data_IF_804395161184
#
_entry.id   IF_804395161184
#
_cell.length_a   1.000
_cell.length_b   1.000
_cell.length_c   1.000
_cell.angle_alpha   90.00
_cell.angle_beta   90.00
_cell.angle_gamma   90.00
#
_symmetry.space_group_name_H-M   'P 1'
#
loop_
_entity.id
_entity.type
_entity.pdbx_description
1 polymer ?
#
# COMPACT_ATOMS: atom_id res chain seq x y z
N UNK A 1 3.87 32.85 -15.36
CA UNK A 1 4.28 31.40 -15.33
C UNK A 1 5.42 30.78 -14.95
N UNK A 2 5.59 30.64 -13.72
CA UNK A 2 7.10 29.71 -13.37
C UNK A 2 7.49 28.43 -14.00
N UNK A 3 8.60 28.40 -14.85
CA UNK A 3 9.11 26.93 -15.78
C UNK A 3 8.78 26.28 -14.34
N UNK A 4 8.27 25.53 -14.44
CA UNK A 4 8.53 23.44 -13.85
C UNK A 4 10.11 23.23 -14.51
N UNK A 5 10.91 23.84 -13.27
CA UNK A 5 12.30 22.64 -13.48
C UNK A 5 11.94 21.46 -13.37
N UNK A 6 12.32 20.59 -14.76
CA UNK A 6 12.80 18.74 -14.49
C UNK A 6 14.16 18.79 -13.50
N UNK A 7 13.48 18.61 -12.47
CA UNK A 7 15.01 18.00 -11.39
C UNK A 7 15.18 16.24 -12.17
N UNK A 8 16.33 16.77 -12.80
CA UNK A 8 16.60 15.01 -13.66
C UNK A 8 16.89 14.14 -12.60
N UNK A 9 16.84 14.33 -11.47
CA UNK A 9 17.18 13.11 -10.36
C UNK A 9 16.05 12.79 -9.29
N UNK A 10 15.80 11.24 -9.46
CA UNK A 10 15.00 10.41 -9.21
C UNK A 10 15.09 10.81 -7.67
N UNK A 11 14.39 11.33 -6.78
CA UNK A 11 14.21 11.66 -4.91
C UNK A 11 13.68 10.78 -4.62
N UNK A 12 13.82 9.35 -5.22
CA UNK A 12 13.15 7.92 -4.29
C UNK A 12 13.97 7.11 -3.96
N UNK A 13 14.22 6.72 -2.65
CA UNK A 13 14.96 5.75 -2.15
C UNK A 13 14.08 4.67 -2.48
N UNK A 14 14.39 3.83 -2.22
CA UNK A 14 14.12 3.04 -1.34
C UNK A 14 15.07 2.08 -0.70
N UNK A 15 14.26 1.33 0.68
CA UNK A 15 14.59 0.66 1.28
C UNK A 15 14.16 -0.37 1.57
N UNK A 16 14.88 -1.71 1.75
CA UNK A 16 14.67 -3.33 2.11
C UNK A 16 15.06 -3.74 3.63
N UNK A 17 14.28 -4.06 4.04
CA UNK A 17 14.29 -4.58 5.84
C UNK A 17 12.43 -4.77 6.26
N UNK A 18 12.95 -5.10 7.75
CA UNK A 18 11.54 -5.79 8.79
C UNK A 18 10.92 -4.27 8.87
N UNK A 19 9.56 -3.96 8.53
CA UNK A 19 8.89 -3.16 9.11
C UNK A 19 8.27 -2.72 10.57
N UNK A 20 8.64 -3.75 11.43
CA UNK A 20 8.91 -3.49 12.39
C UNK A 20 10.31 -3.21 13.20
N UNK A 21 11.48 -3.16 12.35
CA UNK A 21 12.55 -2.54 12.73
C UNK A 21 13.01 -1.49 11.82
N UNK A 22 12.30 -0.84 11.54
CA UNK A 22 12.65 0.21 10.27
C UNK A 22 14.42 1.14 10.24
N UNK A 23 14.65 1.16 11.42
CA UNK A 23 15.60 1.89 11.05
C UNK A 23 16.72 0.52 11.24
N UNK A 24 17.01 -0.37 10.52
CA UNK A 24 17.50 -1.76 10.02
C UNK A 24 17.69 -1.57 8.93
N UNK A 25 16.46 -1.05 8.32
CA UNK A 25 16.17 -0.92 6.75
C UNK A 25 17.54 -0.28 5.68
N UNK A 26 18.12 -1.33 4.48
CA UNK A 26 19.03 -0.87 4.11
C UNK A 26 18.86 -0.11 2.61
N UNK A 27 19.53 0.94 2.34
CA UNK A 27 18.55 1.37 1.13
C UNK A 27 19.62 0.45 0.30
N UNK A 28 18.28 0.67 -0.99
CA UNK A 28 18.80 -0.66 -1.76
C UNK A 28 19.49 0.10 -3.34
N UNK A 29 20.50 -0.54 -3.47
CA UNK A 29 21.27 0.00 -4.76
C UNK A 29 20.28 0.00 -6.05
N UNK A 30 20.32 1.32 -6.17
CA UNK A 30 19.58 1.85 -7.75
C UNK A 30 20.76 1.46 -8.77
N UNK A 31 20.44 0.84 -9.25
CA UNK A 31 21.52 1.10 -10.83
C UNK A 31 20.08 1.94 -12.08
N UNK A 32 20.68 3.52 -11.68
CA UNK A 32 20.27 4.23 -12.13
C UNK A 32 19.73 3.80 -13.81
N UNK A 33 20.98 3.31 -14.68
CA UNK A 33 20.39 2.97 -15.87
C UNK A 33 19.50 2.36 -16.28
N UNK A 34 18.95 1.15 -15.79
CA UNK A 34 18.32 0.77 -15.99
C UNK A 34 16.57 1.34 -16.28
N UNK A 35 16.28 1.97 -15.32
CA UNK A 35 14.77 2.97 -14.98
C UNK A 35 15.08 4.08 -16.18
N UNK A 36 15.70 4.49 -16.84
CA UNK A 36 15.81 6.01 -17.42
C UNK A 36 15.38 5.48 -19.18
N UNK A 37 15.97 4.21 -18.98
CA UNK A 37 15.37 3.33 -20.50
C UNK A 37 14.37 3.59 -20.93
N UNK A 38 12.97 3.19 -20.07
CA UNK A 38 11.83 3.36 -20.00
C UNK A 38 11.25 4.69 -20.34
N UNK A 39 11.68 5.58 -19.95
CA UNK A 39 11.09 7.21 -20.16
C UNK A 39 11.10 7.89 -21.20
N UNK A 40 12.25 8.09 -22.03
CA UNK A 40 13.32 8.82 -23.12
C UNK A 40 11.65 8.24 -24.02
N UNK A 41 10.65 8.79 -24.25
CA UNK A 41 10.27 9.47 -25.19
C UNK A 41 10.93 10.19 -25.84
N UNK A 42 11.35 10.16 -27.63
CA UNK A 42 11.95 10.81 -28.34
C UNK A 42 11.35 12.27 -28.37
N UNK A 43 12.40 13.67 -27.70
CA UNK A 43 11.92 15.12 -28.73
C UNK A 43 13.76 15.07 -28.70
N UNK A 44 14.05 15.66 -30.35
CA UNK A 44 15.05 15.66 -30.77
C UNK A 44 15.59 17.17 -30.38
N UNK A 45 16.89 17.47 -30.17
CA UNK A 45 17.67 18.82 -30.30
C UNK A 45 17.79 19.81 -29.61
N UNK A 46 19.01 20.15 -28.47
CA UNK A 46 18.66 21.32 -28.13
C UNK A 46 19.82 21.64 -26.92
N UNK A 47 21.12 21.68 -27.62
CA UNK A 47 22.28 22.10 -26.24
C UNK A 47 22.09 23.09 -25.57
N UNK A 48 21.82 22.76 -23.99
CA UNK A 48 22.34 24.22 -23.70
C UNK A 48 23.14 23.69 -22.16
N UNK A 49 24.32 24.56 -22.06
CA UNK A 49 25.15 24.32 -21.26
C UNK A 49 24.92 24.01 -19.62
N UNK A 50 25.71 23.88 -18.75
CA UNK A 50 25.78 23.27 -17.50
C UNK A 50 25.86 24.66 -16.49
N UNK A 51 24.71 25.14 -15.91
CA UNK A 51 25.03 26.41 -15.09
C UNK A 51 25.11 25.71 -13.76
N UNK A 52 26.48 25.89 -12.61
CA UNK A 52 26.71 25.55 -11.41
C UNK A 52 25.96 26.55 -10.86
N UNK A 53 24.57 26.05 -10.12
CA UNK A 53 24.43 26.88 -9.03
C UNK A 53 23.47 25.37 -8.18
N UNK A 54 23.51 25.96 -7.13
CA UNK A 54 23.14 25.72 -5.20
C UNK A 54 23.01 24.03 -5.22
N UNK A 55 23.60 23.74 -3.93
CA UNK A 55 23.59 22.57 -3.65
C UNK A 55 22.11 22.54 -2.92
N UNK A 56 21.02 21.72 -3.15
CA UNK A 56 20.22 21.14 -2.59
C UNK A 56 20.56 19.83 -1.60
N UNK A 57 20.67 20.56 -0.62
CA UNK A 57 20.87 19.69 0.62
C UNK A 57 19.74 18.35 0.64
N UNK A 58 20.36 16.76 -0.01
CA UNK A 58 20.57 15.38 0.06
C UNK A 58 20.45 15.29 0.65
N UNK A 59 20.79 14.48 1.60
CA UNK A 59 21.81 13.31 2.28
C UNK A 59 22.01 12.49 1.34
N UNK A 60 23.31 12.82 0.80
CA UNK A 60 24.22 11.34 0.28
C UNK A 60 24.61 10.57 0.84
N UNK A 61 23.28 9.90 1.17
CA UNK A 61 22.99 8.52 1.61
C UNK A 61 24.14 7.72 0.66
N UNK A 62 24.69 7.21 1.08
CA UNK A 62 25.67 6.45 0.63
C UNK A 62 25.50 5.37 0.75
N UNK A 63 25.55 4.40 -0.11
CA UNK A 63 24.97 2.93 -0.76
C UNK A 63 25.41 1.66 0.16
N UNK A 64 24.90 1.03 0.77
CA UNK A 64 24.43 0.60 1.98
C UNK A 64 24.29 1.27 3.49
N UNK A 65 23.95 2.30 3.23
CA UNK A 65 23.24 2.83 4.72
C UNK A 65 22.28 2.60 5.50
N UNK A 66 22.22 2.07 6.67
CA UNK A 66 20.50 1.99 7.26
C UNK A 66 19.88 3.38 7.20
N UNK A 67 18.51 3.00 7.42
CA UNK A 67 17.62 4.07 7.65
C UNK A 67 17.75 5.11 8.54
N UNK A 68 18.79 4.48 9.73
CA UNK A 68 18.86 5.16 11.29
C UNK A 68 20.12 6.20 10.99
N UNK A 69 21.06 5.95 9.72
CA UNK A 69 21.74 7.14 9.45
C UNK A 69 21.27 7.92 8.23
N UNK A 70 20.52 7.48 7.90
CA UNK A 70 19.14 8.88 6.86
C UNK A 70 18.52 10.27 7.34
N UNK A 71 19.21 10.83 7.81
CA UNK A 71 19.06 12.03 7.24
C UNK A 71 17.76 12.41 7.04
N UNK A 72 16.58 12.06 7.08
CA UNK A 72 15.17 12.19 6.31
C UNK A 72 13.86 12.81 7.50
N UNK A 73 13.61 14.04 6.55
CA UNK A 73 13.05 15.17 7.34
C UNK A 73 11.67 14.42 7.53
N UNK A 74 10.34 14.77 8.41
CA UNK A 74 9.20 14.28 8.72
C UNK A 74 8.66 14.19 7.53
N UNK A 75 7.55 13.19 7.40
CA UNK A 75 6.56 13.09 6.19
C UNK A 75 5.58 13.33 6.19
N UNK A 76 5.28 14.16 5.23
CA UNK A 76 3.56 14.50 4.87
C UNK A 76 2.38 13.30 5.07
N UNK A 77 2.80 12.37 4.36
CA UNK A 77 2.25 11.44 4.14
C UNK A 77 2.57 10.12 4.12
N UNK A 78 2.31 9.04 4.75
CA UNK A 78 2.87 7.67 5.06
C UNK A 78 1.54 6.97 4.48
N UNK A 79 1.43 6.10 3.46
CA UNK A 79 0.71 4.98 3.16
C UNK A 79 1.13 3.48 3.19
N UNK A 80 0.63 2.63 3.57
CA UNK A 80 0.58 0.92 3.84
C UNK A 80 -0.91 0.69 2.69
N UNK A 81 -0.84 0.22 1.80
CA UNK A 81 -1.92 -0.08 0.86
C UNK A 81 -1.89 -0.86 0.53
N UNK A 82 -2.70 -1.69 -0.59
CA UNK A 82 -2.94 -3.08 -1.21
C UNK A 82 -2.63 -4.21 0.24
N UNK A 83 -3.63 -3.78 1.04
CA UNK A 83 -3.78 -4.25 2.70
C UNK A 83 -2.41 -5.10 3.30
N UNK A 84 -1.43 -4.06 2.86
CA UNK A 84 -0.47 -4.83 3.74
C UNK A 84 -0.46 -5.08 5.40
N UNK A 85 -1.11 -4.09 6.48
CA UNK A 85 -1.18 -4.07 7.42
C UNK A 85 -1.77 -5.72 7.57
N UNK A 86 -2.31 -6.36 7.09
CA UNK A 86 -3.25 -7.73 7.14
C UNK A 86 -2.20 -8.63 7.58
N UNK A 87 -0.76 -8.20 6.57
CA UNK A 87 0.18 -9.44 6.96
C UNK A 87 0.42 -9.41 8.43
N UNK A 88 0.41 -8.10 9.10
CA UNK A 88 0.68 -8.36 10.66
C UNK A 88 -0.58 -8.43 11.85
N UNK A 89 -0.10 -10.09 12.03
CA UNK A 89 -1.43 -10.70 12.49
C UNK A 89 -1.54 -10.34 14.09
N UNK A 90 -0.08 -9.74 14.63
CA UNK A 90 0.04 -10.03 15.74
C UNK A 90 -0.69 -8.34 16.51
N UNK A 91 -1.53 -7.36 16.86
CA UNK A 91 -1.94 -6.59 17.52
C UNK A 91 -0.49 -5.73 18.43
N UNK A 92 0.76 -6.36 18.55
CA UNK A 92 1.36 -5.69 19.59
C UNK A 92 2.46 -5.35 18.21
N UNK A 93 2.30 -5.93 17.40
CA UNK A 93 3.31 -5.93 16.24
C UNK A 93 2.50 -4.61 15.23
N UNK A 94 1.02 -5.03 15.03
CA UNK A 94 0.28 -3.86 14.48
C UNK A 94 0.67 -2.17 15.04
N UNK A 95 0.34 -2.26 16.63
CA UNK A 95 0.84 -1.12 16.92
C UNK A 95 2.33 -0.09 16.85
N UNK A 96 3.05 -1.70 16.86
CA UNK A 96 4.28 -1.09 17.11
C UNK A 96 4.72 0.04 15.82
N UNK A 97 4.12 -1.10 14.82
CA UNK A 97 4.15 -0.85 13.02
C UNK A 97 3.90 0.55 13.28
N UNK A 98 2.30 1.30 13.96
CA UNK A 98 1.72 2.34 13.98
C UNK A 98 2.77 3.52 14.49
N UNK A 99 3.08 3.15 15.52
CA UNK A 99 4.27 3.74 16.50
C UNK A 99 4.85 4.44 15.60
N UNK A 100 6.09 3.71 14.73
CA UNK A 100 7.02 4.12 13.79
C UNK A 100 6.35 4.74 12.68
N UNK A 101 5.20 4.88 12.01
CA UNK A 101 5.02 5.48 11.53
C UNK A 101 4.34 7.02 12.17
N UNK A 102 3.80 6.85 13.16
CA UNK A 102 3.28 8.37 13.92
C UNK A 102 5.01 9.03 13.94
N UNK A 103 5.69 8.41 14.35
CA UNK A 103 7.03 9.14 15.00
C UNK A 103 7.92 9.59 13.61
N UNK A 104 7.47 8.77 12.56
CA UNK A 104 8.16 9.28 11.18
C UNK A 104 7.73 10.76 10.46
N UNK A 105 5.95 10.24 11.14
CA UNK A 105 5.52 11.63 10.22
C UNK A 105 5.72 13.22 10.87
N UNK A 106 5.13 14.17 9.87
CA UNK A 106 5.53 15.61 9.79
C UNK A 106 4.75 16.35 11.02
N UNK A 107 5.02 16.69 12.08
CA UNK A 107 4.20 17.33 13.26
C UNK A 107 3.59 18.48 12.88
N UNK A 108 3.44 18.95 11.25
CA UNK A 108 2.67 20.09 10.85
C UNK A 108 1.26 19.48 9.90
N UNK A 109 0.66 18.23 11.13
CA UNK A 109 -0.61 17.90 10.13
C UNK A 109 -0.46 16.64 9.37
N UNK A 110 1.02 15.69 9.40
CA UNK A 110 1.61 14.55 8.27
C UNK A 110 -0.11 13.73 8.48
N UNK A 111 0.16 12.92 8.08
CA UNK A 111 -1.13 11.96 7.75
C UNK A 111 -0.42 10.45 7.30
N UNK A 112 -0.81 9.35 8.34
CA UNK A 112 -1.03 7.97 7.74
C UNK A 112 -1.77 7.53 7.31
N UNK A 113 -2.07 6.65 5.70
CA UNK A 113 -3.21 6.32 5.19
C UNK A 113 -2.83 4.71 5.32
N UNK A 114 -3.80 3.75 5.33
CA UNK A 114 -4.26 2.70 5.02
C UNK A 114 -5.66 2.32 4.41
N UNK A 115 -5.11 1.22 3.70
CA UNK A 115 -6.66 0.23 2.78
C UNK A 115 -6.98 -0.94 4.20
N UNK A 116 -8.30 -1.42 4.01
CA UNK A 116 -8.89 -2.65 4.49
C UNK A 116 -10.15 -2.82 3.89
N UNK A 117 -10.19 -4.01 4.17
CA UNK A 117 -11.63 -4.39 3.47
C UNK A 117 -12.22 -5.75 4.02
N UNK A 118 -13.47 -5.57 4.22
CA UNK A 118 -14.29 -6.54 5.00
C UNK A 118 -15.43 -6.98 4.52
N UNK A 119 -16.91 -7.74 4.86
CA UNK A 119 -18.15 -8.23 4.55
C UNK A 119 -18.27 -9.22 4.64
N UNK A 120 -19.24 -10.12 4.57
CA UNK A 120 -19.68 -11.47 4.83
C UNK A 120 -18.22 -11.99 4.09
N UNK A 121 -18.41 -11.84 2.45
CA UNK A 121 -17.66 -12.64 2.06
C UNK A 121 -16.24 -12.91 2.43
N UNK A 122 -15.85 -11.63 2.65
CA UNK A 122 -14.17 -12.05 3.20
C UNK A 122 -14.52 -13.09 4.15
N UNK A 123 -15.42 -13.40 5.12
CA UNK A 123 -14.82 -14.14 6.00
C UNK A 123 -15.56 -15.69 5.49
N UNK A 124 -15.57 -15.91 4.03
CA UNK A 124 -15.98 -17.39 3.22
C UNK A 124 -15.26 -17.26 2.16
N UNK A 125 -14.92 -19.13 1.75
CA UNK A 125 -14.26 -19.35 0.47
C UNK A 125 -14.86 -18.02 -0.45
N UNK A 126 -13.51 -17.47 -1.49
CA UNK A 126 -14.19 -16.83 -2.56
C UNK A 126 -12.95 -17.04 -3.84
N UNK A 127 -13.61 -17.04 -4.72
CA UNK A 127 -12.72 -17.23 -5.94
C UNK A 127 -12.93 -16.31 -6.85
N UNK A 128 -12.28 -15.51 -7.40
CA UNK A 128 -12.62 -14.27 -8.45
C UNK A 128 -11.60 -14.44 -9.61
N UNK A 129 -11.90 -14.21 -11.28
CA UNK A 129 -11.26 -14.57 -12.14
C UNK A 129 -11.39 -13.19 -12.67
N UNK A 130 -9.91 -13.12 -13.36
CA UNK A 130 -10.11 -11.83 -14.12
C UNK A 130 -9.04 -12.33 -15.69
N UNK A 131 -9.95 -11.97 -17.02
CA UNK A 131 -8.87 -12.49 -17.92
C UNK A 131 -8.58 -11.53 -18.67
N UNK A 132 -7.25 -11.63 -19.02
CA UNK A 132 -6.45 -10.65 -20.12
C UNK A 132 -6.04 -11.09 -21.52
N UNK A 133 -5.54 -10.53 -22.63
CA UNK A 133 -5.34 -10.85 -23.73
C UNK A 133 -4.40 -12.16 -23.20
N UNK A 134 -3.39 -12.13 -22.95
CA UNK A 134 -2.52 -12.90 -22.89
C UNK A 134 -2.02 -14.27 -21.72
N UNK A 135 -3.13 -14.04 -20.76
CA UNK A 135 -3.62 -14.63 -19.41
C UNK A 135 -4.37 -14.60 -18.75
N UNK A 136 -5.02 -15.63 -18.11
CA UNK A 136 -5.85 -15.51 -17.02
C UNK A 136 -5.42 -15.27 -15.53
N UNK A 137 -5.76 -14.56 -14.53
CA UNK A 137 -5.31 -14.45 -13.11
C UNK A 137 -6.54 -14.76 -12.86
N UNK A 138 -6.71 -15.73 -11.34
CA UNK A 138 -7.46 -15.64 -10.52
C UNK A 138 -6.65 -15.69 -8.75
N UNK A 139 -7.78 -15.11 -8.59
CA UNK A 139 -7.42 -14.72 -6.94
C UNK A 139 -8.20 -15.64 -6.18
N UNK A 140 -7.98 -16.45 -5.02
CA UNK A 140 -8.33 -16.92 -4.18
C UNK A 140 -7.94 -17.21 -3.08
N UNK A 141 -9.36 -16.86 -2.07
CA UNK A 141 -9.15 -16.86 -0.81
C UNK A 141 -9.61 -18.23 0.03
N UNK A 142 -8.94 -19.19 1.40
CA UNK A 142 -9.91 -20.37 1.67
C UNK A 142 -10.49 -19.36 2.75
N UNK A 143 -10.76 -20.69 3.52
CA UNK A 143 -11.62 -20.58 4.86
C UNK A 143 -11.04 -19.89 6.13
N UNK A 144 -11.59 -19.00 6.33
CA UNK A 144 -11.72 -17.95 7.95
C UNK A 144 -11.32 -18.70 8.58
N UNK A 145 -10.75 -19.03 9.68
CA UNK A 145 -10.62 -18.95 11.32
C UNK A 145 -10.82 -17.70 11.72
N UNK A 146 -12.19 -18.09 12.85
CA UNK A 146 -12.73 -16.74 13.14
C UNK A 146 -12.07 -17.28 14.90
N UNK A 147 -11.23 -17.97 14.93
CA UNK A 147 -10.46 -18.08 16.32
C UNK A 147 -9.28 -16.54 16.49
N UNK A 148 -8.60 -17.31 15.59
CA UNK A 148 -7.39 -16.31 15.29
C UNK A 148 -7.75 -15.04 14.19
N UNK A 149 -9.21 -15.24 13.49
CA UNK A 149 -9.16 -14.13 12.64
C UNK A 149 -8.76 -14.18 11.11
N UNK A 150 -7.70 -15.50 10.92
CA UNK A 150 -6.79 -15.48 9.70
C UNK A 150 -7.72 -16.24 8.56
N UNK A 151 -6.68 -15.78 7.40
CA UNK A 151 -7.16 -16.19 5.94
C UNK A 151 -6.28 -16.68 5.06
N UNK A 152 -5.75 -17.59 4.04
CA UNK A 152 -4.79 -17.87 3.13
C UNK A 152 -5.67 -17.26 1.80
N UNK A 153 -4.61 -16.74 1.10
CA UNK A 153 -5.18 -15.75 -0.11
C UNK A 153 -3.93 -16.03 -0.89
N UNK A 154 -4.62 -17.03 -2.35
CA UNK A 154 -3.59 -17.15 -3.34
C UNK A 154 -3.54 -16.76 -4.79
N UNK A 155 -2.38 -16.43 -5.46
CA UNK A 155 -2.61 -16.05 -6.69
C UNK A 155 -2.73 -17.00 -7.72
N UNK A 156 -3.13 -17.14 -8.80
CA UNK A 156 -2.82 -18.16 -10.07
C UNK A 156 -3.12 -17.37 -11.16
N UNK A 157 -1.66 -17.94 -12.17
CA UNK A 157 -1.89 -17.49 -12.92
C UNK A 157 -2.21 -18.56 -14.28
N UNK A 158 -2.85 -18.27 -15.02
CA UNK A 158 -3.28 -19.36 -16.19
C UNK A 158 -2.53 -18.42 -17.78
N UNK A 159 -1.58 -18.87 -18.08
CA UNK A 159 -1.05 -18.72 -19.43
C UNK A 159 -1.15 -19.82 -20.34
N UNK A 160 -2.25 -19.18 -21.38
CA UNK A 160 -2.79 -20.21 -22.60
C UNK A 160 -3.86 -20.96 -21.79
N UNK A 161 -3.96 -22.24 -23.09
CA UNK A 161 -5.22 -23.06 -22.30
C UNK A 161 -4.68 -24.10 -21.53
N UNK A 162 -3.19 -24.44 -21.09
CA UNK A 162 -2.38 -25.77 -20.56
C UNK A 162 -1.80 -25.36 -19.17
N UNK A 163 -1.03 -24.04 -19.18
CA UNK A 163 -0.07 -23.78 -18.30
C UNK A 163 -0.79 -22.59 -17.36
N UNK A 164 -1.17 -23.86 -15.81
CA UNK A 164 -1.20 -23.02 -14.62
C UNK A 164 -0.46 -23.04 -13.82
N UNK A 165 -0.03 -21.90 -13.28
CA UNK A 165 0.96 -21.65 -12.34
C UNK A 165 -0.05 -21.56 -11.02
N UNK A 166 0.07 -22.30 -10.38
CA UNK A 166 -0.56 -22.36 -9.08
C UNK A 166 0.17 -21.91 -7.73
N UNK A 167 -0.51 -21.21 -6.84
CA UNK A 167 0.31 -20.45 -5.70
C UNK A 167 1.56 -19.71 -6.14
N UNK A 168 1.21 -18.63 -7.47
CA UNK A 168 2.23 -17.79 -7.50
C UNK A 168 2.77 -17.21 -6.64
N UNK A 169 1.65 -16.79 -5.90
CA UNK A 169 1.97 -15.72 -4.70
C UNK A 169 0.90 -16.57 -3.36
N UNK A 170 1.18 -16.68 -2.38
CA UNK A 170 0.47 -17.02 -1.00
C UNK A 170 0.71 -15.74 0.13
N UNK A 171 -0.58 -15.36 0.22
CA UNK A 171 -0.52 -14.40 1.57
C UNK A 171 -1.58 -15.20 3.20
N UNK A 172 -0.69 -15.14 4.08
CA UNK A 172 -1.47 -15.54 5.28
C UNK A 172 -1.38 -14.03 5.95
N UNK A 173 -2.98 -13.76 5.51
CA UNK A 173 -3.92 -12.32 6.29
C UNK A 173 -4.88 -12.41 7.89
N UNK A 174 -4.28 -11.57 8.15
CA UNK A 174 -5.20 -11.37 9.46
C UNK A 174 -6.04 -10.17 8.90
N UNK A 175 -7.72 -10.68 9.26
CA UNK A 175 -8.58 -9.51 8.82
C UNK A 175 -8.51 -8.61 10.23
N UNK A 176 -8.31 -7.57 10.10
CA UNK A 176 -8.99 -6.90 11.16
C UNK A 176 -10.41 -6.16 11.36
N UNK A 177 -10.71 -6.05 12.07
CA UNK A 177 -12.14 -5.11 12.09
C UNK A 177 -11.57 -3.29 12.08
N UNK A 178 -12.41 -2.50 11.67
CA UNK A 178 -12.42 -1.44 11.62
C UNK A 178 -12.03 -0.53 13.07
N UNK A 179 -12.87 -1.22 14.20
CA UNK A 179 -12.77 -1.07 15.31
C UNK A 179 -11.47 -1.46 15.75
N UNK A 180 -10.90 -2.46 15.94
CA UNK A 180 -9.82 -2.55 16.29
C UNK A 180 -7.98 -2.01 15.62
N UNK A 181 -8.85 -1.32 14.34
CA UNK A 181 -7.38 -0.82 13.94
C UNK A 181 -7.52 0.42 14.29
N UNK A 182 -9.06 1.43 14.42
CA UNK A 182 -8.92 2.76 15.08
C UNK A 182 -7.86 2.19 17.12
N UNK A 183 -8.59 1.53 18.00
CA UNK A 183 -8.08 1.06 18.84
C UNK A 183 -6.48 1.02 18.92
N UNK A 184 -5.69 0.80 18.20
CA UNK A 184 -4.39 0.43 17.41
C UNK A 184 -3.42 1.73 17.06
N UNK A 185 -4.37 2.72 16.56
CA UNK A 185 -3.93 3.74 16.05
C UNK A 185 -3.89 4.70 17.31
N UNK A 186 -4.84 4.78 17.72
CA UNK A 186 -5.21 5.68 18.97
C UNK A 186 -4.12 5.14 20.05
N UNK A 187 -3.26 4.07 20.48
CA UNK A 187 -2.64 3.37 21.25
C UNK A 187 -1.03 3.59 20.70
N UNK A 188 -0.94 3.88 19.43
CA UNK A 188 0.16 4.38 18.63
C UNK A 188 0.02 5.86 18.61
N UNK A 189 -0.76 6.36 18.91
CA UNK A 189 -0.75 7.87 19.40
C UNK A 189 -1.02 9.01 18.06
N UNK A 190 -2.23 8.50 17.44
CA UNK A 190 -3.06 9.43 16.27
C UNK A 190 -4.41 9.78 17.45
N UNK A 191 -4.61 10.96 17.65
CA UNK A 191 -5.68 11.40 18.02
C UNK A 191 -7.19 12.36 17.50
N UNK A 192 -6.61 11.92 15.54
CA UNK A 192 -7.78 12.26 14.86
C UNK A 192 -7.80 11.10 13.85
N UNK A 193 -8.76 10.30 14.11
CA UNK A 193 -9.01 9.46 12.76
C UNK A 193 -9.68 9.23 12.16
N UNK A 194 -10.04 8.65 10.77
CA UNK A 194 -11.25 8.86 9.58
C UNK A 194 -11.41 7.72 9.17
N UNK A 195 -12.56 7.35 8.94
CA UNK A 195 -12.88 6.46 7.81
C UNK A 195 -13.70 6.39 6.75
N UNK A 196 -13.04 6.11 5.93
CA UNK A 196 -13.80 6.44 4.30
C UNK A 196 -14.68 5.04 4.10
N UNK A 197 -15.54 4.37 4.01
CA UNK A 197 -16.01 3.30 2.99
C UNK A 197 -16.80 3.48 2.32
N UNK A 198 -15.95 2.39 1.06
CA UNK A 198 -17.10 2.33 -0.18
C UNK A 198 -17.61 0.75 -0.02
N UNK A 199 -19.00 0.53 -0.48
CA UNK A 199 -19.43 -1.13 -0.36
C UNK A 199 -18.62 -1.20 -2.02
N UNK A 200 -18.92 -2.99 -1.88
CA UNK A 200 -18.16 -3.27 -2.95
C UNK A 200 -19.39 -4.66 -3.28
N UNK A 201 -19.47 -4.28 -4.94
CA UNK A 201 -20.75 -5.11 -5.17
C UNK A 201 -20.51 -6.69 -4.65
N UNK A 202 -21.80 -7.11 -4.61
CA UNK A 202 -21.80 -8.80 -4.13
C UNK A 202 -21.06 -9.56 -5.23
N UNK A 203 -19.96 -10.68 -4.17
CA UNK A 203 -19.74 -11.47 -4.76
C UNK A 203 -20.12 -12.67 -4.82
N UNK A 204 -21.71 -13.30 -4.53
CA UNK A 204 -22.65 -13.94 -4.71
C UNK A 204 -23.30 -14.44 -5.87
N UNK A 205 -22.75 -13.44 -6.74
CA UNK A 205 -23.23 -13.67 -7.98
C UNK A 205 -22.83 -14.74 -8.98
N UNK A 206 -22.59 -16.27 -8.74
CA UNK A 206 -22.00 -17.41 -9.73
C UNK A 206 -20.44 -17.55 -9.51
N UNK A 207 -20.19 -18.86 -9.02
CA UNK A 207 -18.77 -19.26 -8.37
C UNK A 207 -17.57 -19.42 -9.19
N UNK A 208 -18.26 -18.18 -10.27
CA UNK A 208 -16.67 -17.47 -10.46
C UNK A 208 -17.01 -15.86 -10.70
N UNK A 209 -17.00 -15.01 -9.62
CA UNK A 209 -17.48 -13.59 -9.58
C UNK A 209 -16.40 -13.17 -10.90
N UNK A 210 -16.79 -12.02 -11.48
CA UNK A 210 -15.45 -11.50 -12.24
C UNK A 210 -15.12 -10.44 -11.57
N UNK A 211 -14.26 -10.15 -11.60
CA UNK A 211 -13.54 -8.95 -10.34
C UNK A 211 -13.81 -7.23 -11.09
N UNK A 212 -14.94 -6.89 -9.99
CA UNK A 212 -15.58 -5.64 -10.45
C UNK A 212 -14.46 -4.68 -10.50
N UNK A 213 -14.53 -3.95 -11.58
CA UNK A 213 -14.03 -2.52 -12.42
C UNK A 213 -14.86 -1.33 -11.91
N UNK A 214 -15.07 -0.43 -11.39
CA UNK A 214 -15.51 0.33 -10.33
C UNK A 214 -15.76 1.42 -12.32
N UNK A 215 -16.54 1.64 -12.16
CA UNK A 215 -16.86 3.40 -13.03
C UNK A 215 -16.35 4.23 -12.27
N UNK A 216 -15.73 5.15 -13.07
CA UNK A 216 -15.68 6.69 -12.07
C UNK A 216 -15.62 7.18 -11.70
N UNK A 217 -17.25 7.29 -10.96
CA UNK A 217 -18.01 7.81 -10.48
C UNK A 217 -18.53 7.40 -9.12
N UNK A 218 -17.65 6.14 -8.94
CA UNK A 218 -17.65 5.07 -7.50
C UNK A 218 -16.92 6.16 -6.43
N UNK A 219 -17.43 6.69 -5.66
CA UNK A 219 -16.99 7.70 -4.47
C UNK A 219 -16.62 6.77 -2.93
N UNK A 220 -15.55 7.31 -2.49
CA UNK A 220 -15.43 6.78 -1.10
C UNK A 220 -16.17 7.51 -0.19
N UNK A 221 -16.71 7.59 1.01
CA UNK A 221 -17.80 8.49 1.70
C UNK A 221 -17.00 8.63 3.33
N UNK A 222 -16.92 9.50 3.77
CA UNK A 222 -17.03 9.38 5.32
C UNK A 222 -17.96 9.09 6.13
N UNK A 223 -18.06 8.04 6.63
CA UNK A 223 -19.44 7.21 7.36
C UNK A 223 -19.12 7.24 8.73
N UNK A 224 -20.37 7.76 9.46
CA UNK A 224 -20.21 7.73 11.03
C UNK A 224 -21.05 6.71 11.26
N UNK A 225 -21.62 5.74 10.39
CA UNK A 225 -22.50 4.40 10.15
C UNK A 225 -22.35 3.94 9.33
N UNK A 226 -22.29 2.82 9.12
CA UNK A 226 -22.24 1.35 7.72
C UNK A 226 -22.53 0.02 8.38
N UNK A 227 -24.10 0.38 8.02
CA UNK A 227 -24.03 -1.02 8.31
C UNK A 227 -23.62 -2.48 7.33
N UNK A 228 -23.35 -3.66 8.02
CA UNK A 228 -22.57 -4.29 7.40
C UNK A 228 -23.52 -4.99 6.10
N UNK A 229 -22.52 -5.56 5.11
CA UNK A 229 -22.50 -5.68 3.78
C UNK A 229 -21.89 -7.27 3.36
N UNK A 230 -21.90 -7.71 1.75
CA UNK A 230 -21.23 -8.90 1.22
C UNK A 230 -19.90 -8.65 1.13
N UNK A 231 -19.83 -7.11 0.89
CA UNK A 231 -18.04 -6.72 0.58
C UNK A 231 -17.87 -5.60 0.60
N UNK A 232 -17.00 -4.80 1.49
CA UNK A 232 -16.63 -3.38 1.44
C UNK A 232 -15.15 -3.33 1.50
N UNK A 233 -14.56 -2.03 0.97
CA UNK A 233 -13.31 -1.48 1.20
C UNK A 233 -13.18 -0.25 1.85
N UNK A 234 -12.23 -0.25 2.69
CA UNK A 234 -12.54 1.29 3.85
C UNK A 234 -10.52 1.96 3.44
N UNK A 235 -10.92 3.47 3.36
CA UNK A 235 -9.05 3.95 3.60
C UNK A 235 -9.24 4.51 5.19
N UNK A 236 -8.36 3.85 6.15
CA UNK A 236 -8.26 4.73 7.41
C UNK A 236 -7.58 5.53 7.78
N UNK A 237 -7.49 6.82 7.87
CA UNK A 237 -6.66 7.86 8.19
C UNK A 237 -6.31 8.37 9.33
N UNK A 238 -5.06 8.39 9.79
CA UNK A 238 -4.64 8.66 11.16
C UNK A 238 -4.13 10.03 11.06
N UNK A 239 -4.38 10.85 11.77
CA UNK A 239 -3.56 12.60 11.78
C UNK A 239 -2.29 12.69 13.08
N UNK A 240 -1.69 13.17 12.53
CA UNK A 240 -0.29 13.73 13.45
C UNK A 240 0.04 14.48 13.88
N UNK A 241 -0.72 14.84 14.91
CA UNK A 241 -1.26 16.30 15.63
C UNK A 241 -2.26 16.85 14.95
N UNK A 242 -2.92 17.88 15.28
CA UNK A 242 -3.97 18.92 15.27
C UNK A 242 -3.72 19.98 16.82
#
# INVERSE_FOLDING_TARGET
MSKIGADGYSRMLLFDGNVLQPNESRLVKQKISDLMQGLNTTNDNGSTEICDQSESAIPKCLANSTMADAVLPGRDVICAFNYSCCCLHRRKDLVLYFRHAFSALSKRGGIFVMDLYGGTSSECKLRLQRRFPSFTYFWEQEEFDIITRETRISLHFQVGKKQMLRHAFTYHWRLWSIPEIKDCLEEAGFKSIHVWVREMPDTQSSGNAKEYTADRDVKYEELQHFNQGDAWNAYVVGVANI
#
